data_IF_028415084906
#
_entry.id   IF_028415084906
#
_cell.length_a   1.000
_cell.length_b   1.000
_cell.length_c   1.000
_cell.angle_alpha   90.00
_cell.angle_beta   90.00
_cell.angle_gamma   90.00
#
_symmetry.space_group_name_H-M   'P 1'
#
loop_
_entity.id
_entity.type
_entity.pdbx_description
1 polymer ?
#
# COMPACT_ATOMS: atom_id res chain seq x y z
N UNK A 1 -72.88 -15.38 -11.49
CA UNK A 1 -73.83 -14.44 -12.65
C UNK A 1 -74.30 -13.50 -11.52
N UNK A 2 -73.93 -12.17 -11.42
CA UNK A 2 -73.32 -11.19 -11.61
C UNK A 2 -72.93 -10.29 -10.85
N UNK A 3 -71.53 -9.62 -11.24
CA UNK A 3 -70.69 -8.74 -12.07
C UNK A 3 -71.83 -7.71 -12.07
N UNK A 4 -70.83 -6.65 -11.93
CA UNK A 4 -71.17 -5.22 -12.24
C UNK A 4 -71.94 -4.09 -11.15
N UNK A 5 -71.45 -3.47 -10.16
CA UNK A 5 -71.34 -1.77 -9.81
C UNK A 5 -69.73 -1.90 -9.21
N UNK A 6 -69.18 -1.13 -10.09
CA UNK A 6 -67.87 -0.65 -10.39
C UNK A 6 -67.61 0.24 -11.45
N UNK A 7 -67.80 1.19 -11.11
CA UNK A 7 -67.75 2.65 -12.03
C UNK A 7 -68.70 3.56 -11.35
N UNK A 8 -68.38 5.19 -11.22
CA UNK A 8 -69.53 5.99 -10.74
C UNK A 8 -69.15 6.75 -9.22
N UNK A 9 -67.88 6.28 -8.62
CA UNK A 9 -67.53 7.09 -7.32
C UNK A 9 -65.88 7.22 -7.68
N UNK A 10 -65.83 7.74 -8.71
CA UNK A 10 -64.52 7.97 -9.27
C UNK A 10 -64.10 9.04 -9.32
N UNK A 11 -64.57 10.36 -9.76
CA UNK A 11 -64.47 11.42 -10.07
C UNK A 11 -64.68 12.64 -9.17
N UNK A 12 -65.01 12.42 -7.87
CA UNK A 12 -64.85 14.27 -7.08
C UNK A 12 -64.60 13.99 -6.00
N UNK A 13 -62.91 13.36 -6.02
CA UNK A 13 -61.99 13.70 -4.56
C UNK A 13 -60.73 13.79 -5.15
N UNK A 14 -60.72 14.72 -6.30
CA UNK A 14 -59.22 14.99 -6.69
C UNK A 14 -58.32 16.32 -7.06
N UNK A 15 -59.18 17.54 -5.90
CA UNK A 15 -58.62 18.40 -6.56
C UNK A 15 -59.63 19.33 -5.14
N UNK A 16 -58.75 18.54 -4.17
CA UNK A 16 -58.61 19.45 -2.45
C UNK A 16 -58.34 18.81 -1.66
N UNK A 17 -56.72 18.33 -1.34
CA UNK A 17 -55.84 17.66 -0.41
C UNK A 17 -54.65 17.79 -0.91
N UNK A 18 -53.97 18.11 -1.91
CA UNK A 18 -52.69 18.04 -2.36
C UNK A 18 -51.93 19.93 -1.63
N UNK A 19 -52.41 19.62 -0.46
CA UNK A 19 -50.74 20.57 -0.25
C UNK A 19 -50.91 20.50 1.65
N UNK A 20 -50.40 18.97 1.63
CA UNK A 20 -50.11 18.91 2.73
C UNK A 20 -48.71 17.48 2.25
N UNK A 21 -47.89 17.74 1.51
CA UNK A 21 -46.66 17.24 1.73
C UNK A 21 -45.29 17.57 2.50
N UNK A 22 -45.46 16.99 3.14
CA UNK A 22 -44.42 16.51 4.32
C UNK A 22 -43.18 17.03 3.71
N UNK A 23 -42.56 18.13 4.10
CA UNK A 23 -41.19 18.34 4.23
C UNK A 23 -40.12 17.40 4.99
N UNK A 24 -40.54 16.09 4.99
CA UNK A 24 -39.33 15.57 6.14
C UNK A 24 -38.35 15.61 4.80
N UNK A 25 -37.56 16.25 4.69
CA UNK A 25 -36.30 16.07 4.44
C UNK A 25 -35.43 15.54 5.60
N UNK A 26 -34.48 14.74 4.99
CA UNK A 26 -33.78 13.57 5.89
C UNK A 26 -32.86 15.36 7.22
N UNK A 27 -32.92 15.68 8.01
CA UNK A 27 -32.28 16.55 8.50
C UNK A 27 -30.74 15.47 8.69
N UNK A 28 -29.83 15.51 7.50
CA UNK A 28 -28.79 15.08 7.16
C UNK A 28 -27.48 16.08 8.46
N UNK A 29 -27.93 14.79 9.83
CA UNK A 29 -27.29 15.47 10.91
C UNK A 29 -25.98 15.29 11.00
N UNK A 30 -25.22 16.64 10.09
CA UNK A 30 -23.64 16.66 9.88
C UNK A 30 -23.29 16.03 11.07
N UNK A 31 -23.05 15.64 11.97
CA UNK A 31 -22.47 15.54 13.17
C UNK A 31 -20.58 15.18 12.84
N UNK A 32 -20.48 16.50 13.18
CA UNK A 32 -18.92 16.94 12.80
C UNK A 32 -18.16 15.84 13.99
N UNK A 33 -17.97 14.78 14.14
CA UNK A 33 -17.18 14.46 15.08
C UNK A 33 -16.12 15.30 15.96
N UNK A 34 -16.06 14.70 17.01
CA UNK A 34 -15.60 15.76 17.88
C UNK A 34 -13.48 14.88 17.76
N UNK A 35 -12.39 15.70 18.21
CA UNK A 35 -11.25 15.29 18.26
C UNK A 35 -11.60 14.14 19.22
N UNK A 36 -12.16 13.92 20.38
CA UNK A 36 -12.32 12.60 21.21
C UNK A 36 -12.84 11.62 20.71
N UNK A 37 -13.58 11.69 19.45
CA UNK A 37 -14.35 10.39 18.69
C UNK A 37 -12.91 10.17 18.17
N UNK A 38 -12.76 10.54 17.38
CA UNK A 38 -11.76 10.36 16.44
C UNK A 38 -10.72 9.50 17.20
N UNK A 39 -10.15 10.64 17.86
CA UNK A 39 -9.19 9.32 18.99
C UNK A 39 -9.50 8.14 19.78
N UNK A 40 -10.76 8.13 20.04
CA UNK A 40 -11.07 6.64 20.49
C UNK A 40 -10.98 5.39 19.24
N UNK A 41 -11.78 6.01 18.03
CA UNK A 41 -11.75 5.34 16.67
C UNK A 41 -10.31 5.19 16.61
N UNK A 42 -9.43 5.74 16.71
CA UNK A 42 -7.51 5.45 16.20
C UNK A 42 -7.55 4.28 17.59
N UNK A 43 -8.14 4.37 18.86
CA UNK A 43 -7.20 3.41 19.70
C UNK A 43 -8.47 2.45 19.47
N UNK A 44 -9.47 2.12 18.70
CA UNK A 44 -9.87 0.64 18.61
C UNK A 44 -9.70 0.09 17.45
N UNK A 45 -9.02 0.99 16.44
CA UNK A 45 -8.29 0.35 15.58
C UNK A 45 -6.73 0.00 15.95
N UNK A 46 -6.18 0.58 16.70
CA UNK A 46 -4.74 -0.35 17.69
C UNK A 46 -5.09 -1.34 18.26
N UNK A 47 -6.48 -1.78 18.88
CA UNK A 47 -7.13 -3.23 19.65
C UNK A 47 -7.11 -3.67 18.61
N UNK A 48 -7.51 -3.69 17.77
CA UNK A 48 -8.13 -4.70 16.10
C UNK A 48 -6.67 -4.97 15.71
N UNK A 49 -5.82 -4.38 15.66
CA UNK A 49 -4.79 -4.78 15.04
C UNK A 49 -4.06 -5.80 16.13
N UNK A 50 -3.95 -5.75 17.31
CA UNK A 50 -3.13 -6.51 18.82
C UNK A 50 -3.85 -8.15 18.40
N UNK A 51 -4.90 -7.97 18.30
CA UNK A 51 -6.03 -8.80 18.27
C UNK A 51 -5.55 -10.01 16.61
N UNK A 52 -5.46 -9.38 15.67
CA UNK A 52 -4.94 -9.52 14.42
C UNK A 52 -3.53 -10.08 14.47
N UNK A 53 -2.33 -9.80 15.43
CA UNK A 53 -1.20 -10.29 15.15
C UNK A 53 -1.24 -11.19 16.33
N UNK A 54 -2.02 -10.99 17.25
CA UNK A 54 -2.38 -12.46 18.11
C UNK A 54 -2.13 -13.93 17.16
N UNK A 55 -3.31 -13.52 16.25
CA UNK A 55 -3.76 -14.48 15.24
C UNK A 55 -2.96 -14.96 14.12
N UNK A 56 -2.10 -13.80 13.84
CA UNK A 56 -0.80 -13.95 12.75
C UNK A 56 0.32 -14.84 12.95
N UNK A 57 0.22 -15.03 14.73
CA UNK A 57 1.39 -15.53 15.71
C UNK A 57 1.03 -17.09 15.21
N UNK A 58 -0.45 -16.79 15.93
CA UNK A 58 -0.74 -18.56 15.58
C UNK A 58 -0.88 -19.37 14.63
N UNK A 59 -0.97 -18.62 13.56
CA UNK A 59 -0.73 -19.46 11.99
C UNK A 59 0.63 -19.35 11.10
N UNK A 60 1.83 -18.55 12.35
CA UNK A 60 2.97 -18.40 11.72
C UNK A 60 3.35 -20.12 12.37
N UNK A 61 2.80 -20.44 13.93
CA UNK A 61 3.26 -21.19 14.43
C UNK A 61 2.76 -22.79 13.50
N UNK A 62 1.26 -22.72 13.80
CA UNK A 62 1.06 -23.95 12.39
C UNK A 62 1.63 -24.00 11.32
N UNK A 63 2.24 -22.94 10.79
CA UNK A 63 2.94 -23.35 9.11
C UNK A 63 4.41 -24.07 9.61
N UNK A 64 4.77 -23.58 10.96
CA UNK A 64 6.18 -24.00 11.12
C UNK A 64 5.80 -25.49 11.82
N UNK A 65 5.04 -25.69 12.49
CA UNK A 65 4.57 -27.39 12.65
C UNK A 65 4.68 -28.31 11.22
N UNK A 66 3.59 -27.43 10.06
CA UNK A 66 3.88 -28.63 9.00
C UNK A 66 5.22 -28.66 8.18
N UNK A 67 5.67 -27.76 8.54
CA UNK A 67 7.43 -27.37 7.96
C UNK A 67 8.09 -28.26 8.28
N UNK A 68 8.04 -29.44 9.20
CA UNK A 68 8.86 -29.99 9.99
C UNK A 68 7.99 -31.29 9.48
N UNK A 69 6.97 -31.46 9.10
CA UNK A 69 6.18 -32.73 8.34
C UNK A 69 6.46 -33.30 7.34
N UNK A 70 6.80 -34.25 7.25
CA UNK A 70 6.82 -35.11 5.49
C UNK A 70 5.78 -34.08 4.60
N UNK A 71 7.02 -33.91 3.59
CA UNK A 71 6.10 -33.14 2.24
C UNK A 71 4.99 -34.49 0.89
N UNK A 72 3.72 -33.60 1.53
CA UNK A 72 2.83 -34.61 0.84
C UNK A 72 1.88 -33.53 0.41
N UNK A 73 1.15 -34.14 -0.70
CA UNK A 73 0.00 -32.70 -1.46
C UNK A 73 -0.90 -32.39 -0.51
N UNK A 74 -1.27 -33.17 0.51
CA UNK A 74 -2.18 -32.75 1.54
C UNK A 74 -1.60 -31.45 2.64
N UNK A 75 -0.43 -31.95 3.10
CA UNK A 75 0.88 -30.97 3.96
C UNK A 75 0.58 -30.09 2.80
N UNK A 76 1.22 -29.76 1.48
CA UNK A 76 1.47 -28.42 1.11
C UNK A 76 -0.19 -27.96 1.05
N UNK A 77 -0.87 -28.15 0.69
CA UNK A 77 -2.58 -27.65 1.06
C UNK A 77 -3.07 -27.48 1.82
N UNK A 78 -2.65 -28.16 2.93
CA UNK A 78 -2.38 -27.08 4.87
C UNK A 78 -1.81 -26.28 4.50
N UNK A 79 -0.43 -26.23 3.80
CA UNK A 79 0.32 -25.16 4.57
C UNK A 79 -0.03 -24.15 3.50
N UNK A 80 -0.48 -23.92 1.94
CA UNK A 80 -1.65 -22.99 1.35
C UNK A 80 -2.28 -22.48 1.93
N UNK A 81 -3.27 -23.31 2.54
CA UNK A 81 -4.25 -22.97 3.74
C UNK A 81 -4.05 -21.40 4.44
N UNK A 82 -3.10 -22.66 5.75
CA UNK A 82 -2.84 -20.98 6.65
C UNK A 82 -1.94 -20.20 5.97
N UNK A 83 -0.95 -20.22 4.95
CA UNK A 83 -0.30 -19.15 4.33
C UNK A 83 -1.82 -18.11 3.72
N UNK A 84 -2.87 -18.36 3.06
CA UNK A 84 -3.87 -18.00 2.64
C UNK A 84 -4.51 -17.07 3.87
N UNK A 85 -4.87 -17.77 5.07
CA UNK A 85 -5.37 -17.17 6.28
C UNK A 85 -4.28 -16.00 7.13
N UNK A 86 -3.53 -16.39 7.26
CA UNK A 86 -2.40 -15.56 7.79
C UNK A 86 -2.13 -14.45 6.74
N UNK A 87 -2.08 -14.48 5.49
CA UNK A 87 -2.25 -13.55 4.49
C UNK A 87 -3.25 -12.68 4.50
N UNK A 88 -4.22 -12.94 4.85
CA UNK A 88 -5.72 -12.33 5.29
C UNK A 88 -5.61 -11.19 6.03
N UNK A 89 -5.04 -11.88 7.16
CA UNK A 89 -5.09 -11.45 8.85
C UNK A 89 -4.12 -10.04 8.60
N UNK A 90 -3.06 -10.18 7.68
CA UNK A 90 -2.46 -8.99 7.56
C UNK A 90 -2.37 -8.04 6.38
N UNK A 91 -3.44 -8.25 5.60
CA UNK A 91 -4.05 -7.41 4.74
C UNK A 91 -5.34 -6.41 6.09
N UNK A 92 -5.96 -7.19 6.95
CA UNK A 92 -6.87 -6.77 7.86
C UNK A 92 -5.76 -6.13 8.79
N UNK A 93 -4.56 -6.34 9.21
CA UNK A 93 -3.85 -5.15 9.27
C UNK A 93 -3.36 -3.96 8.65
N UNK A 94 -3.37 -4.18 7.28
CA UNK A 94 -2.54 -3.29 6.70
C UNK A 94 -3.88 -1.95 6.70
N UNK A 95 -4.89 -2.66 6.20
CA UNK A 95 -6.55 -2.05 5.95
C UNK A 95 -7.16 -1.20 7.55
N UNK A 96 -6.58 -1.69 8.64
CA UNK A 96 -6.76 -0.85 10.03
C UNK A 96 -5.50 0.10 9.95
N UNK A 97 -4.42 0.02 9.63
CA UNK A 97 -3.42 0.86 9.69
C UNK A 97 -3.61 2.03 8.50
N UNK A 98 -4.13 1.75 7.73
CA UNK A 98 -4.27 2.66 6.28
C UNK A 98 -5.49 3.53 7.09
N UNK A 99 -6.33 3.02 8.03
CA UNK A 99 -7.57 3.53 8.30
C UNK A 99 -7.34 4.29 9.39
N UNK A 100 -6.52 3.58 10.46
CA UNK A 100 -5.97 5.07 11.29
C UNK A 100 -4.96 5.83 10.85
N UNK A 101 -4.66 6.12 9.48
CA UNK A 101 -3.59 6.91 8.86
C UNK A 101 -4.72 7.85 8.57
N UNK A 102 -5.65 7.47 7.79
CA UNK A 102 -6.72 8.43 7.60
C UNK A 102 -7.31 9.48 8.47
N UNK A 103 -7.88 8.82 9.55
CA UNK A 103 -8.51 9.37 10.95
C UNK A 103 -7.19 10.11 11.33
N UNK A 104 -5.92 9.87 11.38
CA UNK A 104 -5.03 11.00 11.85
C UNK A 104 -4.53 11.57 10.95
N UNK A 105 -4.45 11.71 9.82
CA UNK A 105 -4.83 12.42 8.47
C UNK A 105 -6.03 14.10 8.66
N UNK A 106 -6.81 13.52 8.84
CA UNK A 106 -8.43 14.50 8.92
C UNK A 106 -8.20 14.74 10.54
N UNK A 107 -7.30 14.40 11.83
CA UNK A 107 -7.03 15.30 13.02
C UNK A 107 -6.06 16.07 12.72
N UNK A 108 -4.96 16.01 11.53
CA UNK A 108 -3.84 17.02 11.58
C UNK A 108 -4.54 18.12 11.20
N UNK A 109 -5.55 18.15 9.71
CA UNK A 109 -6.53 18.77 9.24
C UNK A 109 -7.25 19.92 10.10
N UNK A 110 -7.84 19.23 11.18
CA UNK A 110 -8.45 20.06 11.71
C UNK A 110 -7.76 20.92 12.45
N UNK A 111 -6.64 19.97 12.99
CA UNK A 111 -5.39 20.97 13.99
C UNK A 111 -4.79 22.39 13.42
N UNK A 112 -4.56 21.63 12.05
CA UNK A 112 -3.40 23.02 11.21
C UNK A 112 -4.95 24.12 10.84
N UNK A 113 -6.30 23.90 10.68
CA UNK A 113 -6.88 24.84 9.98
C UNK A 113 -7.37 25.77 11.57
N UNK A 114 -7.16 24.98 12.43
CA UNK A 114 -7.60 25.63 14.05
C UNK A 114 -6.33 26.58 13.85
N UNK A 115 -5.42 26.22 14.01
CA UNK A 115 -3.89 27.04 14.03
C UNK A 115 -3.84 27.91 12.75
N UNK A 116 -4.45 27.60 11.85
CA UNK A 116 -4.64 28.90 11.29
C UNK A 116 -5.48 29.73 11.33
N UNK A 117 -6.74 29.65 11.76
CA UNK A 117 -8.14 30.36 12.05
C UNK A 117 -6.88 31.12 13.00
N UNK A 118 -6.59 30.92 13.84
CA UNK A 118 -5.92 31.42 15.39
C UNK A 118 -4.95 32.57 14.76
N UNK A 119 -3.78 32.28 14.06
CA UNK A 119 -2.99 33.21 13.05
C UNK A 119 -3.86 34.25 12.62
N UNK A 120 -4.38 34.05 12.07
CA UNK A 120 -5.64 34.88 11.18
C UNK A 120 -6.38 36.30 12.60
N UNK A 121 -6.69 35.55 13.57
CA UNK A 121 -7.42 36.23 14.54
C UNK A 121 -6.32 37.01 14.95
N UNK A 122 -4.89 36.51 15.55
CA UNK A 122 -4.16 37.35 16.41
C UNK A 122 -3.38 38.68 15.07
N UNK A 123 -3.46 37.99 14.09
CA UNK A 123 -3.26 38.58 12.84
C UNK A 123 -4.16 40.31 12.74
N UNK A 124 -5.48 39.74 12.46
CA UNK A 124 -6.25 40.84 12.84
C UNK A 124 -6.56 41.72 13.54
N UNK A 125 -6.01 41.25 15.19
CA UNK A 125 -5.63 41.72 16.27
C UNK A 125 -4.44 43.09 16.12
N UNK A 126 -3.90 42.40 15.64
CA UNK A 126 -2.34 43.47 15.37
C UNK A 126 -2.85 44.09 14.52
N UNK A 127 -3.56 44.14 13.41
CA UNK A 127 -3.79 45.23 12.66
C UNK A 127 -4.99 46.04 12.88
N UNK A 128 -5.84 45.51 14.14
CA UNK A 128 -6.57 46.62 14.14
C UNK A 128 -5.92 47.52 15.72
N UNK A 129 -5.14 46.83 16.18
CA UNK A 129 -4.06 47.91 17.16
C UNK A 129 -3.45 49.05 16.75
N UNK A 130 -2.83 48.57 15.33
CA UNK A 130 -2.04 49.10 14.76
C UNK A 130 -3.02 50.74 14.25
N UNK A 131 -4.01 50.09 13.91
CA UNK A 131 -5.17 51.26 12.98
C UNK A 131 -5.58 52.24 14.37
N UNK A 132 -5.37 51.99 15.34
CA UNK A 132 -6.25 52.86 16.54
C UNK A 132 -5.01 53.44 16.75
N UNK A 133 -3.40 52.71 16.89
CA UNK A 133 -2.97 53.68 16.81
C UNK A 133 -2.91 55.17 16.21
N UNK A 134 -3.04 54.77 14.61
CA UNK A 134 -2.80 55.85 13.14
C UNK A 134 -4.44 56.55 13.39
N UNK A 135 -5.00 56.07 13.64
CA UNK A 135 -6.37 57.12 13.93
C UNK A 135 -6.54 57.88 15.08
N UNK A 136 -5.54 57.56 16.31
CA UNK A 136 -5.13 58.26 17.38
C UNK A 136 -4.09 59.35 16.88
N UNK A 137 -3.45 59.04 16.23
CA UNK A 137 -2.41 60.37 15.86
C UNK A 137 -3.02 60.97 14.85
N UNK A 138 -4.40 60.63 13.91
CA UNK A 138 -4.61 61.23 12.94
C UNK A 138 -5.87 61.96 13.68
N UNK A 139 -6.55 61.82 14.82
CA UNK A 139 -7.39 62.94 15.64
C UNK A 139 -6.67 63.34 16.45
N UNK A 140 -5.42 63.56 16.73
CA UNK A 140 -4.76 64.50 17.24
C UNK A 140 -4.82 65.34 16.12
N UNK A 141 -5.40 66.74 16.53
CA UNK A 141 -5.13 68.09 16.00
C UNK A 141 -3.67 68.90 16.83
N UNK A 142 -2.70 67.96 15.91
CA UNK A 142 -1.67 68.62 17.41
C UNK A 142 -0.70 67.34 18.35
N UNK A 143 -0.35 66.50 17.82
CA UNK A 143 0.20 66.20 19.54
C UNK A 143 0.36 66.57 20.83
N UNK A 144 0.19 67.83 20.46
CA UNK A 144 0.52 68.94 22.15
C UNK A 144 -0.97 68.96 22.75
N UNK A 145 -1.74 69.00 21.51
CA UNK A 145 -3.67 69.01 21.92
C UNK A 145 -3.71 67.85 22.86
N UNK A 146 -2.94 66.69 22.54
CA UNK A 146 -3.72 65.69 22.78
C UNK A 146 -3.12 65.10 24.15
N UNK A 147 -1.64 66.23 24.88
CA UNK A 147 -1.03 66.00 25.87
C UNK A 147 -1.80 67.38 26.74
N UNK A 148 -2.54 68.05 26.32
CA UNK A 148 -3.46 69.12 26.87
C UNK A 148 -4.46 68.96 27.22
N UNK A 149 -5.42 67.72 26.52
CA UNK A 149 -6.91 67.22 26.71
C UNK A 149 -7.43 65.85 27.76
N UNK A 150 -5.30 64.83 28.31
CA UNK A 150 -5.85 63.97 28.61
C UNK A 150 -4.98 65.19 30.21
N UNK A 151 -5.62 64.09 31.30
CA UNK A 151 -4.75 64.57 32.86
C UNK A 151 -3.18 63.78 32.64
N UNK A 152 -2.84 63.95 32.07
CA UNK A 152 -0.67 64.26 32.29
C UNK A 152 -0.31 63.25 31.13
N UNK A 153 0.70 63.79 30.39
CA UNK A 153 1.50 62.66 29.59
C UNK A 153 1.77 61.35 30.36
N UNK A 154 1.70 61.06 31.77
CA UNK A 154 2.33 60.03 31.75
C UNK A 154 0.98 58.69 31.42
N UNK A 155 -0.32 59.00 31.45
CA UNK A 155 -1.44 58.09 31.29
C UNK A 155 -1.31 58.13 29.92
N UNK A 156 -1.21 59.16 28.89
CA UNK A 156 -1.33 58.64 27.59
C UNK A 156 -0.30 58.13 27.06
N UNK A 157 1.30 58.35 28.09
CA UNK A 157 2.34 57.23 27.51
C UNK A 157 2.10 55.96 27.98
N UNK A 158 1.54 55.31 29.52
CA UNK A 158 0.81 54.41 29.74
C UNK A 158 0.48 53.83 28.96
N UNK A 159 -0.66 54.07 27.96
CA UNK A 159 -1.46 53.62 27.04
C UNK A 159 -0.84 53.13 25.63
N UNK A 160 0.41 53.65 25.05
CA UNK A 160 0.99 53.80 24.14
C UNK A 160 1.83 51.89 24.48
N UNK A 161 2.58 52.15 26.25
CA UNK A 161 3.29 51.35 26.31
C UNK A 161 2.86 50.13 26.34
N UNK A 162 1.25 50.18 26.89
CA UNK A 162 0.16 48.75 26.96
C UNK A 162 0.07 48.44 25.79
N UNK A 163 -0.15 49.12 24.21
CA UNK A 163 -0.53 48.73 23.14
C UNK A 163 0.75 48.27 22.52
N UNK A 164 1.94 48.64 22.96
CA UNK A 164 3.39 47.95 22.27
C UNK A 164 3.36 46.72 22.95
N UNK A 165 3.42 46.83 24.91
CA UNK A 165 3.30 45.12 25.39
C UNK A 165 2.77 44.34 24.26
N UNK A 166 1.37 44.71 23.83
CA UNK A 166 0.49 43.75 23.28
C UNK A 166 0.62 43.42 21.91
N UNK A 167 1.60 44.19 21.14
CA UNK A 167 1.35 44.04 19.87
C UNK A 167 2.60 43.20 20.26
N UNK A 168 3.84 43.18 20.74
CA UNK A 168 4.86 42.08 21.12
C UNK A 168 4.39 41.14 21.23
N UNK A 169 2.89 41.30 22.02
CA UNK A 169 2.54 39.98 22.68
C UNK A 169 2.08 38.93 21.26
N UNK A 170 1.02 39.47 21.21
CA UNK A 170 0.79 39.10 19.32
C UNK A 170 1.40 38.58 18.21
N UNK A 171 2.77 39.22 18.40
CA UNK A 171 3.80 39.02 17.58
C UNK A 171 4.40 37.80 17.76
N UNK A 172 4.84 37.04 18.87
CA UNK A 172 5.56 36.25 19.32
C UNK A 172 4.02 35.11 19.46
N UNK A 173 2.88 35.44 19.49
CA UNK A 173 1.90 34.19 19.65
C UNK A 173 1.85 33.85 17.88
N UNK A 174 1.93 34.83 17.48
CA UNK A 174 1.38 34.52 15.55
C UNK A 174 3.36 33.44 15.12
N UNK A 175 4.11 33.95 15.77
CA UNK A 175 5.34 33.06 15.21
C UNK A 175 5.40 31.94 16.04
N UNK A 176 4.90 31.37 17.29
CA UNK A 176 4.73 30.55 17.98
C UNK A 176 3.69 29.38 17.09
N UNK A 177 2.51 29.83 16.51
CA UNK A 177 1.16 29.01 15.99
C UNK A 177 1.94 29.27 14.42
N UNK A 178 2.89 29.94 13.94
CA UNK A 178 3.35 29.54 12.51
C UNK A 178 4.50 28.24 12.49
N UNK A 179 5.16 28.29 13.25
CA UNK A 179 6.24 27.29 13.95
C UNK A 179 5.33 25.87 13.94
N UNK A 180 4.34 26.14 15.01
CA UNK A 180 3.58 24.94 15.09
C UNK A 180 2.77 24.08 13.94
N UNK A 181 2.13 25.25 13.12
CA UNK A 181 1.52 25.17 11.59
C UNK A 181 2.18 24.20 10.87
N UNK A 182 3.50 24.81 10.78
CA UNK A 182 4.82 23.84 9.98
C UNK A 182 4.93 22.71 10.50
N UNK A 183 5.00 22.48 11.82
CA UNK A 183 5.55 20.48 12.73
C UNK A 183 4.59 20.13 12.47
N UNK A 184 3.07 20.45 11.89
CA UNK A 184 2.15 20.05 11.83
C UNK A 184 1.61 19.62 10.54
N UNK A 185 2.14 20.46 9.70
CA UNK A 185 1.90 19.80 7.94
C UNK A 185 3.51 19.28 7.86
N UNK A 186 4.35 19.44 8.34
CA UNK A 186 5.27 18.38 8.32
C UNK A 186 5.13 17.08 8.35
N UNK A 187 4.47 16.94 9.50
CA UNK A 187 3.93 15.71 10.17
C UNK A 187 2.95 14.73 9.37
N UNK A 188 1.76 15.39 8.89
CA UNK A 188 1.00 15.51 7.69
C UNK A 188 1.73 14.83 6.42
N UNK A 189 2.65 15.23 5.75
CA UNK A 189 3.72 15.15 5.31
C UNK A 189 3.98 13.49 5.17
N UNK A 190 4.76 12.97 6.33
CA UNK A 190 5.13 11.82 6.91
C UNK A 190 3.59 10.60 6.72
N UNK A 191 2.66 11.27 7.25
CA UNK A 191 1.89 10.21 8.00
C UNK A 191 1.12 10.06 6.19
N UNK A 192 0.80 10.97 5.26
CA UNK A 192 0.15 10.49 4.26
C UNK A 192 1.62 9.77 3.35
N UNK A 193 2.51 9.87 3.32
CA UNK A 193 3.69 9.15 2.83
C UNK A 193 3.64 7.24 3.31
N UNK A 194 3.60 7.49 4.40
CA UNK A 194 3.23 6.29 4.81
C UNK A 194 1.99 5.95 4.89
N UNK A 195 1.16 6.24 4.52
CA UNK A 195 -0.45 5.72 3.91
C UNK A 195 -0.27 4.92 2.62
N UNK A 196 0.67 5.95 1.74
CA UNK A 196 0.42 5.45 0.35
C UNK A 196 1.22 4.35 0.34
N UNK A 197 2.54 3.81 1.21
CA UNK A 197 3.86 2.59 1.84
C UNK A 197 2.40 1.43 1.69
N UNK A 198 1.34 1.68 2.71
CA UNK A 198 0.67 0.73 3.45
C UNK A 198 -0.24 0.33 2.30
N UNK A 199 -0.68 1.66 1.56
CA UNK A 199 -1.54 1.33 0.07
C UNK A 199 -1.25 0.62 -0.76
N UNK A 200 0.38 0.60 -0.71
CA UNK A 200 0.96 -0.37 -1.76
C UNK A 200 1.22 -1.69 -1.32
N UNK A 201 1.83 -2.23 0.10
CA UNK A 201 1.87 -3.32 1.13
C UNK A 201 0.44 -3.99 0.83
N UNK A 202 -0.63 -3.66 1.00
CA UNK A 202 -1.91 -3.90 1.01
C UNK A 202 -2.32 -4.65 -0.75
N UNK A 203 -2.02 -4.02 -1.70
CA UNK A 203 -2.12 -4.17 -3.04
C UNK A 203 -1.10 -5.40 -3.32
N UNK A 204 0.18 -5.29 -2.98
CA UNK A 204 1.19 -6.47 -3.40
C UNK A 204 0.64 -7.63 -2.36
N UNK A 205 -0.35 -7.80 -1.15
CA UNK A 205 -0.43 -8.43 -0.08
C UNK A 205 -1.74 -9.28 -0.94
N UNK A 206 -2.32 -8.85 -1.68
CA UNK A 206 -3.80 -9.13 -2.61
C UNK A 206 -3.25 -9.92 -3.56
N UNK A 207 -2.19 -9.35 -4.88
CA UNK A 207 -1.83 -9.88 -5.76
C UNK A 207 -0.65 -11.28 -4.83
N UNK A 208 -0.45 -11.45 -4.10
CA UNK A 208 0.23 -12.46 -3.43
C UNK A 208 -0.76 -13.68 -2.96
N UNK A 209 -1.94 -12.88 -2.54
CA UNK A 209 -3.35 -14.07 -2.33
C UNK A 209 -3.81 -14.68 -3.39
N UNK A 210 -4.15 -13.93 -4.89
CA UNK A 210 -4.46 -14.72 -5.64
C UNK A 210 -3.43 -15.53 -6.32
N UNK A 211 -2.40 -15.46 -5.87
CA UNK A 211 -1.65 -16.60 -5.94
C UNK A 211 -1.94 -17.75 -5.48
N UNK A 212 -1.79 -17.49 -4.42
CA UNK A 212 -1.86 -18.62 -3.49
C UNK A 212 -3.11 -19.45 -3.71
N UNK A 213 -4.15 -18.63 -4.00
CA UNK A 213 -6.03 -18.92 -4.27
C UNK A 213 -5.56 -20.10 -5.34
N UNK A 214 -4.60 -19.40 -6.49
CA UNK A 214 -4.82 -20.18 -7.87
C UNK A 214 -4.00 -21.18 -7.41
N UNK A 215 -2.91 -21.05 -6.61
CA UNK A 215 -1.98 -22.58 -6.71
C UNK A 215 -2.92 -23.97 -5.67
N UNK A 216 -3.66 -23.07 -4.95
CA UNK A 216 -4.45 -24.24 -3.48
C UNK A 216 -5.66 -24.54 -4.74
N UNK A 217 -6.54 -24.01 -5.38
CA UNK A 217 -7.63 -24.51 -6.55
C UNK A 217 -6.87 -25.26 -7.01
N UNK A 218 -5.53 -25.25 -8.40
CA UNK A 218 -4.78 -26.17 -8.50
C UNK A 218 -4.82 -27.78 -8.09
N UNK A 219 -3.96 -27.10 -6.68
CA UNK A 219 -3.51 -28.61 -6.19
C UNK A 219 -4.93 -29.34 -5.44
N UNK A 220 -6.01 -28.53 -4.95
CA UNK A 220 -7.10 -29.13 -4.40
C UNK A 220 -7.71 -30.00 -6.17
N UNK A 221 -7.63 -29.59 -6.91
CA UNK A 221 -7.96 -30.24 -8.02
C UNK A 221 -7.02 -31.54 -8.62
N UNK A 222 -6.02 -31.20 -8.29
CA UNK A 222 -5.15 -32.67 -8.86
C UNK A 222 -5.29 -33.81 -7.58
N UNK A 223 -5.70 -33.40 -6.46
CA UNK A 223 -6.03 -34.37 -4.98
C UNK A 223 -6.99 -34.92 -5.41
N UNK A 224 -7.98 -34.52 -5.74
CA UNK A 224 -9.59 -34.78 -6.16
C UNK A 224 -9.04 -35.83 -7.01
N UNK A 225 -8.46 -35.48 -8.70
CA UNK A 225 -7.93 -36.35 -9.74
C UNK A 225 -6.97 -37.42 -9.20
N UNK A 226 -6.27 -37.44 -8.26
CA UNK A 226 -4.93 -39.04 -7.86
C UNK A 226 -6.43 -39.39 -7.14
N UNK A 227 -7.51 -39.07 -6.43
CA UNK A 227 -8.45 -39.52 -5.87
C UNK A 227 -7.86 -39.87 -4.53
N UNK A 228 -7.25 -38.69 -3.71
CA UNK A 228 -6.88 -38.68 -2.31
C UNK A 228 -5.71 -39.69 -2.49
N UNK A 229 -4.92 -40.61 -3.18
CA UNK A 229 -4.09 -41.21 -3.65
C UNK A 229 -2.52 -40.56 -3.52
N UNK A 230 -2.22 -40.15 -2.92
CA UNK A 230 -0.36 -39.74 -2.65
C UNK A 230 0.14 -40.27 -3.47
N UNK A 231 0.14 -42.00 -3.38
CA UNK A 231 0.78 -42.72 -3.97
C UNK A 231 0.98 -42.19 -5.91
N UNK A 232 -0.03 -42.77 -5.89
CA UNK A 232 -0.81 -41.75 -7.44
C UNK A 232 0.39 -40.20 -8.17
N UNK A 233 0.07 -39.55 -7.26
CA UNK A 233 1.05 -37.92 -7.23
C UNK A 233 2.22 -38.22 -7.40
N UNK A 234 2.92 -38.78 -5.94
CA UNK A 234 4.23 -39.66 -6.75
C UNK A 234 4.73 -39.86 -8.18
N UNK A 235 3.79 -40.71 -7.84
CA UNK A 235 4.04 -41.35 -9.78
C UNK A 235 3.64 -40.19 -10.73
N UNK A 236 3.26 -39.65 -10.66
CA UNK A 236 2.95 -38.63 -11.78
C UNK A 236 3.96 -37.72 -11.60
N UNK A 237 4.33 -36.97 -11.07
CA UNK A 237 5.90 -36.26 -10.44
C UNK A 237 7.01 -36.94 -10.94
N UNK A 238 6.92 -38.11 -10.72
CA UNK A 238 8.35 -38.76 -11.20
C UNK A 238 8.36 -39.19 -13.05
N UNK A 239 7.08 -39.40 -13.37
CA UNK A 239 7.08 -39.56 -14.85
C UNK A 239 7.09 -38.16 -15.26
N UNK A 240 6.39 -37.02 -14.57
CA UNK A 240 6.63 -35.63 -15.26
C UNK A 240 8.12 -35.15 -15.49
N UNK A 241 8.49 -35.39 -14.21
CA UNK A 241 10.26 -35.26 -14.29
C UNK A 241 11.30 -36.38 -15.54
N UNK A 242 10.61 -37.26 -15.73
CA UNK A 242 11.35 -38.57 -16.40
C UNK A 242 10.74 -37.64 -17.78
N UNK A 243 9.76 -37.59 -18.17
CA UNK A 243 9.30 -36.67 -19.38
C UNK A 243 10.29 -35.38 -19.57
N UNK A 244 10.23 -34.67 -18.59
CA UNK A 244 11.32 -33.13 -18.30
C UNK A 244 12.64 -33.59 -18.76
N UNK A 245 13.02 -34.39 -18.57
CA UNK A 245 14.85 -34.91 -18.66
C UNK A 245 14.66 -35.58 -20.30
N UNK A 246 13.54 -36.03 -20.33
CA UNK A 246 14.12 -36.68 -21.44
C UNK A 246 13.88 -35.98 -22.86
N UNK A 247 12.92 -34.63 -22.69
CA UNK A 247 12.93 -33.29 -23.71
C UNK A 247 13.97 -32.95 -23.38
N UNK A 248 14.87 -32.41 -22.47
CA UNK A 248 16.13 -31.89 -22.02
C UNK A 248 16.53 -32.54 -23.00
N UNK A 249 17.31 -33.91 -22.90
CA UNK A 249 18.09 -34.93 -23.70
C UNK A 249 17.91 -34.68 -25.20
N UNK A 250 16.26 -34.38 -25.78
CA UNK A 250 16.12 -35.01 -27.10
C UNK A 250 16.31 -32.85 -27.43
N UNK A 251 16.61 -31.71 -27.07
CA UNK A 251 17.02 -30.43 -27.63
C UNK A 251 17.90 -30.43 -27.52
N UNK A 252 19.01 -30.94 -26.42
CA UNK A 252 20.49 -31.21 -26.28
C UNK A 252 20.87 -32.22 -27.64
N UNK A 253 20.09 -33.16 -27.93
CA UNK A 253 20.51 -33.76 -29.38
C UNK A 253 20.04 -32.91 -30.71
N UNK A 254 18.77 -32.33 -30.50
CA UNK A 254 18.42 -31.58 -31.64
C UNK A 254 19.64 -30.47 -32.11
N UNK A 255 19.89 -29.72 -30.51
CA UNK A 255 21.50 -28.34 -30.32
C UNK A 255 22.23 -29.40 -31.09
N UNK A 256 22.71 -30.21 -30.85
CA UNK A 256 24.05 -30.80 -31.11
C UNK A 256 23.74 -31.02 -32.79
N UNK A 257 22.77 -31.66 -33.68
CA UNK A 257 22.57 -31.89 -34.54
C UNK A 257 22.53 -30.55 -35.33
N UNK A 258 21.89 -29.59 -35.10
CA UNK A 258 21.95 -28.08 -35.57
C UNK A 258 23.26 -27.72 -35.54
N UNK A 259 24.03 -27.53 -34.62
CA UNK A 259 25.53 -27.42 -34.94
C UNK A 259 26.56 -28.12 -35.94
N UNK A 260 25.92 -29.24 -36.14
CA UNK A 260 26.62 -29.84 -36.84
C UNK A 260 25.88 -29.95 -38.99
N UNK A 261 25.05 -28.91 -38.21
CA UNK A 261 24.37 -28.43 -39.85
C UNK A 261 24.84 -27.19 -40.28
N UNK A 262 24.81 -26.61 -39.38
CA UNK A 262 25.07 -24.82 -39.41
C UNK A 262 26.48 -24.51 -39.80
N UNK A 263 27.53 -26.00 -39.28
CA UNK A 263 28.67 -25.38 -39.38
C UNK A 263 29.55 -26.78 -39.94
N UNK A 264 29.32 -27.05 -41.08
CA UNK A 264 30.03 -28.09 -41.71
C UNK A 264 31.76 -28.19 -41.40
N UNK A 265 32.52 -27.08 -40.97
CA UNK A 265 33.48 -27.24 -40.47
C UNK A 265 34.36 -27.11 -39.69
N UNK A 266 33.13 -27.31 -38.47
CA UNK A 266 33.37 -28.47 -36.98
C UNK A 266 33.13 -29.67 -36.86
N UNK A 267 33.45 -30.59 -37.85
CA UNK A 267 33.84 -31.88 -38.04
C UNK A 267 34.99 -31.56 -37.50
N UNK A 268 35.74 -32.94 -36.59
CA UNK A 268 36.93 -32.80 -36.17
C UNK A 268 37.74 -33.43 -37.97
N UNK A 269 38.65 -32.61 -38.15
CA UNK A 269 39.55 -32.75 -39.83
C UNK A 269 40.12 -34.43 -39.48
N UNK A 270 39.29 -34.91 -40.67
CA UNK A 270 39.74 -36.27 -40.60
C UNK A 270 41.16 -36.14 -40.22
N UNK A 271 41.59 -38.13 -39.18
CA UNK A 271 42.55 -38.48 -38.88
C UNK A 271 42.67 -38.08 -37.53
N UNK A 272 41.98 -37.44 -36.25
CA UNK A 272 41.83 -36.79 -35.50
C UNK A 272 40.49 -38.45 -34.59
N UNK A 273 40.91 -38.96 -34.29
CA UNK A 273 39.71 -40.04 -33.61
C UNK A 273 40.49 -41.30 -33.93
N UNK A 274 39.02 -42.73 -33.74
CA UNK A 274 39.99 -44.34 -34.11
C UNK A 274 40.14 -44.72 -35.26
N UNK A 275 39.82 -43.81 -36.73
CA UNK A 275 41.34 -44.14 -37.80
C UNK A 275 42.21 -43.30 -37.89
N UNK A 276 42.92 -42.61 -37.30
CA UNK A 276 44.37 -42.86 -36.91
C UNK A 276 44.81 -43.91 -37.32
N UNK A 277 46.10 -43.72 -38.25
CA UNK A 277 46.82 -44.47 -38.70
C UNK A 277 47.61 -45.03 -37.50
N UNK A 278 47.68 -46.30 -37.36
CA UNK A 278 47.80 -46.94 -35.93
C UNK A 278 49.56 -46.66 -35.73
N UNK A 279 50.16 -46.19 -36.83
CA UNK A 279 51.92 -45.74 -36.38
C UNK A 279 52.69 -44.31 -37.07
N UNK A 280 53.12 -44.32 -36.11
CA UNK A 280 54.07 -43.01 -35.98
C UNK A 280 54.62 -42.01 -37.05
N UNK A 281 54.89 -41.13 -37.65
CA UNK A 281 54.97 -40.40 -38.80
C UNK A 281 56.61 -41.02 -39.27
N UNK A 282 57.04 -41.07 -37.58
CA UNK A 282 58.46 -41.48 -37.74
C UNK A 282 58.56 -42.95 -37.75
N UNK A 283 57.86 -43.70 -37.18
CA UNK A 283 57.69 -45.31 -37.59
C UNK A 283 57.86 -45.32 -39.10
N UNK A 284 56.50 -44.78 -40.03
CA UNK A 284 56.52 -44.99 -41.33
C UNK A 284 57.95 -44.48 -42.13
N UNK A 285 58.27 -43.15 -41.80
CA UNK A 285 60.13 -43.14 -42.37
C UNK A 285 61.32 -44.11 -42.65
N UNK A 286 60.95 -44.89 -40.96
CA UNK A 286 61.61 -45.75 -41.21
C UNK A 286 61.81 -47.28 -41.95
N UNK A 287 60.45 -47.36 -42.47
CA UNK A 287 60.23 -48.39 -43.83
C UNK A 287 61.44 -48.12 -44.80
N UNK A 288 61.09 -46.98 -45.25
CA UNK A 288 61.77 -46.37 -46.75
C UNK A 288 63.49 -46.76 -46.34
N UNK A 289 64.10 -46.58 -44.69
CA UNK A 289 65.33 -47.13 -44.53
C UNK A 289 65.61 -48.55 -44.95
N UNK A 290 64.41 -48.90 -44.36
CA UNK A 290 64.14 -50.90 -44.77
C UNK A 290 63.79 -51.35 -46.16
N UNK A 291 63.92 -50.74 -47.24
CA UNK A 291 63.29 -51.36 -48.63
C UNK A 291 64.27 -52.58 -49.07
N UNK A 292 65.59 -52.24 -48.30
CA UNK A 292 66.24 -53.63 -49.15
C UNK A 292 66.19 -54.67 -48.19
N UNK A 293 65.93 -54.71 -46.59
CA UNK A 293 65.55 -55.79 -46.05
C UNK A 293 63.77 -56.48 -46.50
N UNK A 294 63.39 -56.43 -46.86
CA UNK A 294 61.54 -56.62 -47.47
C UNK A 294 61.69 -57.29 -48.85
N UNK A 295 62.61 -56.88 -50.03
CA UNK A 295 63.06 -57.31 -51.30
C UNK A 295 61.54 -57.31 -51.92
N UNK A 296 61.04 -56.02 -52.38
CA UNK A 296 60.27 -55.64 -53.08
C UNK A 296 60.00 -54.28 -53.01
#
# INVERSE_FOLDING_TARGET
>A
MSKNIRTIFFGIILIASMATLWSSAPVIETHASTAGEIQTKINDHSSKIQALQSEIAKYQKELDSIGTKKSTLESTIRSLTISRKKLTANLNVTKNKINSATLRLDQLDRNINKTQDNIDANSRAVASALRTIDANDAKATSPIALILNTNGLADAWTEVDHLSQFNRALGESIFELTKAKTSLSATQAKVKATKQELISLSNDQISQRKSIDANTYTKRSLLRRTKNKESSYQKLIAEKKYAEKSFERELEALQTQLKLTVHPGALPKSGSGILAWPFSKSFMNSCEKRKKVFGN
#
